data_IF_041194878791
#
_entry.id   IF_041194878791
#
_cell.length_a   1.000
_cell.length_b   1.000
_cell.length_c   1.000
_cell.angle_alpha   90.00
_cell.angle_beta   90.00
_cell.angle_gamma   90.00
#
_symmetry.space_group_name_H-M   'P 1'
#
loop_
_entity.id
_entity.type
_entity.pdbx_description
1 polymer ?
#
# COMPACT_ATOMS: atom_id res chain seq x y z
N UNK A 1 -1.89 -22.96 -4.40
CA UNK A 1 -1.94 -21.51 -4.96
C UNK A 1 -2.31 -20.35 -3.81
N UNK A 2 -1.73 -19.25 -4.19
CA UNK A 2 -1.76 -18.39 -3.39
C UNK A 2 -3.10 -17.94 -2.91
N UNK A 3 -3.16 -17.45 -2.04
CA UNK A 3 -4.43 -17.08 -1.94
C UNK A 3 -4.64 -15.51 -2.11
N UNK A 4 -3.48 -15.04 -2.29
CA UNK A 4 -3.60 -13.55 -2.29
C UNK A 4 -3.45 -13.33 -4.00
N UNK A 5 -4.30 -13.13 -4.50
CA UNK A 5 -4.47 -13.14 -6.40
C UNK A 5 -4.45 -11.93 -6.92
N UNK A 6 -4.56 -10.68 -5.82
CA UNK A 6 -4.55 -9.54 -6.74
C UNK A 6 -3.70 -8.69 -5.94
N UNK A 7 -3.18 -7.32 -6.66
CA UNK A 7 -2.78 -6.18 -5.70
C UNK A 7 -2.98 -4.75 -6.16
N UNK A 8 -2.87 -3.61 -5.55
CA UNK A 8 -3.42 -2.70 -5.68
C UNK A 8 -2.27 -1.48 -5.41
N UNK A 9 -1.69 -1.32 -6.00
CA UNK A 9 -0.59 -0.37 -5.89
C UNK A 9 -1.38 1.32 -5.96
N UNK A 10 -1.34 2.20 -4.63
CA UNK A 10 -1.73 3.30 -4.80
C UNK A 10 -1.08 4.19 -5.44
N UNK A 11 -1.03 4.69 -6.67
CA UNK A 11 -0.09 5.38 -6.99
C UNK A 11 -1.10 7.49 -7.40
N UNK A 12 -1.53 7.79 -6.99
CA UNK A 12 -2.77 8.77 -7.76
C UNK A 12 -1.92 10.28 -7.34
N UNK A 13 -1.45 9.77 -6.03
CA UNK A 13 -0.85 11.04 -5.08
C UNK A 13 -0.17 12.42 -5.69
N UNK A 14 0.28 13.43 -5.72
CA UNK A 14 0.91 14.50 -6.53
C UNK A 14 2.59 14.53 -6.51
N UNK A 15 2.70 13.92 -4.99
CA UNK A 15 4.46 13.70 -4.83
C UNK A 15 4.89 15.28 -4.48
N UNK A 16 4.44 15.97 -3.50
CA UNK A 16 4.79 17.62 -3.71
C UNK A 16 6.37 17.68 -2.69
N UNK A 17 6.61 16.61 -2.27
CA UNK A 17 7.64 16.83 -1.40
C UNK A 17 8.91 16.48 -2.35
N UNK A 18 8.68 16.02 -3.76
CA UNK A 18 9.36 15.65 -4.68
C UNK A 18 10.09 16.32 -5.59
N UNK A 19 9.41 17.89 -5.47
CA UNK A 19 9.65 18.47 -5.93
C UNK A 19 11.09 19.18 -6.70
N UNK A 20 11.67 19.90 -7.29
CA UNK A 20 10.95 19.88 -8.68
C UNK A 20 10.94 18.95 -9.88
N UNK A 21 11.16 17.57 -9.17
CA UNK A 21 11.05 16.50 -10.51
C UNK A 21 9.85 15.85 -10.37
N UNK A 22 8.95 16.41 -9.58
CA UNK A 22 7.35 15.61 -10.14
C UNK A 22 6.22 16.96 -10.83
N UNK A 23 7.08 17.78 -11.19
CA UNK A 23 6.58 19.04 -12.33
C UNK A 23 6.46 18.32 -13.50
N UNK A 24 7.61 17.34 -14.12
CA UNK A 24 7.71 16.71 -15.26
C UNK A 24 7.09 15.44 -15.44
N UNK A 25 7.34 14.85 -13.40
CA UNK A 25 6.76 13.38 -14.11
C UNK A 25 5.81 12.76 -12.84
N UNK A 26 5.12 12.04 -12.78
CA UNK A 26 4.23 12.02 -11.53
C UNK A 26 4.98 11.09 -10.54
N UNK A 27 5.49 10.90 -9.31
CA UNK A 27 6.28 10.63 -7.98
C UNK A 27 6.63 8.94 -8.29
N UNK A 28 5.59 8.13 -8.89
CA UNK A 28 5.68 6.68 -9.49
C UNK A 28 6.62 7.01 -10.30
N UNK A 29 6.76 7.44 -11.61
CA UNK A 29 8.02 7.47 -12.49
C UNK A 29 9.06 8.27 -12.09
N UNK A 30 9.54 8.33 -10.78
CA UNK A 30 10.66 8.30 -10.20
C UNK A 30 11.61 7.37 -10.51
N UNK A 31 13.10 7.89 -11.13
CA UNK A 31 14.47 7.00 -11.53
C UNK A 31 14.39 6.18 -10.37
N UNK A 32 14.59 4.71 -10.69
CA UNK A 32 14.91 3.96 -9.65
C UNK A 32 15.45 2.82 -9.98
N UNK A 33 16.78 2.16 -9.94
CA UNK A 33 17.85 1.07 -10.53
C UNK A 33 17.72 1.09 -12.14
N UNK A 34 17.31 1.70 -12.88
CA UNK A 34 17.78 2.15 -14.35
C UNK A 34 16.03 1.87 -14.92
N UNK A 35 15.12 1.67 -14.14
CA UNK A 35 14.30 1.96 -14.58
C UNK A 35 12.99 3.11 -14.09
N UNK A 36 12.27 3.01 -13.52
CA UNK A 36 11.20 3.49 -12.13
C UNK A 36 10.61 3.09 -11.06
N UNK A 37 10.29 3.52 -10.20
CA UNK A 37 9.84 2.95 -8.41
C UNK A 37 8.44 2.38 -8.85
N UNK A 38 7.56 2.70 -9.41
CA UNK A 38 6.44 1.85 -9.89
C UNK A 38 6.91 0.59 -11.01
N UNK A 39 7.29 0.88 -11.59
CA UNK A 39 7.67 -0.22 -12.47
C UNK A 39 8.78 -1.34 -11.87
N UNK A 40 9.83 -0.82 -11.14
CA UNK A 40 9.87 -2.47 -10.29
C UNK A 40 9.15 -2.78 -9.18
N UNK A 41 8.17 -1.98 -8.00
CA UNK A 41 7.15 -2.49 -7.80
C UNK A 41 6.39 -3.10 -8.69
N UNK A 42 5.63 -2.98 -9.40
CA UNK A 42 4.99 -4.49 -10.70
C UNK A 42 5.70 -5.32 -11.15
N UNK A 43 6.78 -5.47 -11.01
CA UNK A 43 7.72 -6.46 -11.43
C UNK A 43 8.18 -7.31 -10.42
N UNK A 44 8.20 -7.13 -9.47
CA UNK A 44 8.39 -7.42 -7.79
C UNK A 44 6.92 -8.35 -7.79
N UNK A 45 5.95 -7.47 -7.70
CA UNK A 45 4.94 -8.18 -7.08
C UNK A 45 4.16 -9.36 -7.96
N UNK A 46 4.34 -9.20 -9.42
CA UNK A 46 4.30 -10.02 -10.65
C UNK A 46 4.70 -11.34 -10.31
N UNK A 47 5.67 -11.52 -9.47
CA UNK A 47 6.26 -12.96 -9.31
C UNK A 47 5.75 -13.74 -8.15
N UNK A 48 4.85 -12.85 -7.41
CA UNK A 48 3.85 -13.61 -6.69
C UNK A 48 2.42 -13.64 -6.75
N UNK A 49 1.87 -12.13 -7.55
CA UNK A 49 0.21 -12.04 -7.53
C UNK A 49 0.20 -11.94 -9.04
N UNK A 50 -0.83 -12.71 -9.57
CA UNK A 50 -1.09 -12.54 -11.29
C UNK A 50 -2.10 -11.25 -11.60
N UNK A 51 -2.86 -10.48 -10.86
CA UNK A 51 -3.49 -9.74 -11.11
C UNK A 51 -2.81 -8.12 -10.38
N UNK A 52 -2.24 -7.29 -10.85
CA UNK A 52 -1.96 -6.02 -10.50
C UNK A 52 -2.61 -5.13 -11.22
N UNK A 53 -3.56 -4.50 -9.96
CA UNK A 53 -4.49 -2.87 -10.28
C UNK A 53 -3.28 -1.61 -9.71
N UNK A 54 -3.11 -0.84 -10.69
CA UNK A 54 -3.15 0.69 -10.43
C UNK A 54 -4.02 1.75 -10.24
N UNK A 55 -3.83 2.69 -9.22
CA UNK A 55 -4.54 3.99 -9.02
C UNK A 55 -3.91 4.71 -9.98
N UNK A 56 -4.72 5.96 -10.47
CA UNK A 56 -3.91 7.16 -10.84
C UNK A 56 -4.66 8.53 -10.86
N UNK A 57 -3.61 9.34 -10.51
CA UNK A 57 -4.75 10.89 -10.43
C UNK A 57 -3.97 11.69 -11.29
N UNK A 58 -2.99 12.54 -10.11
CA UNK A 58 -1.90 13.40 -10.87
C UNK A 58 -1.15 13.22 -12.17
N UNK A 59 -1.50 13.62 -13.23
CA UNK A 59 -0.75 13.02 -14.32
C UNK A 59 -1.10 11.78 -14.80
N UNK A 60 -2.32 11.53 -14.17
CA UNK A 60 -2.82 10.05 -14.42
C UNK A 60 -2.80 9.47 -15.95
N UNK A 61 -2.67 9.99 -16.98
CA UNK A 61 -2.92 9.43 -18.72
C UNK A 61 -0.92 9.35 -18.80
N UNK A 62 -0.59 10.01 -17.83
CA UNK A 62 0.74 9.35 -18.21
C UNK A 62 1.62 8.49 -17.60
N UNK A 63 1.08 8.10 -16.59
CA UNK A 63 1.03 7.11 -15.37
C UNK A 63 0.60 6.04 -16.04
N UNK A 64 -0.59 5.74 -16.67
CA UNK A 64 -1.92 4.80 -16.94
C UNK A 64 -0.93 4.17 -18.13
N UNK A 65 -0.37 4.78 -19.06
CA UNK A 65 0.50 4.49 -20.31
C UNK A 65 1.41 3.43 -19.74
N UNK A 66 2.26 4.23 -18.74
CA UNK A 66 3.16 3.44 -18.08
C UNK A 66 3.16 2.33 -17.60
N UNK A 67 2.33 2.39 -16.41
CA UNK A 67 1.56 1.20 -16.20
C UNK A 67 1.31 -0.26 -17.02
N UNK A 68 0.88 0.15 -17.86
CA UNK A 68 0.49 -0.77 -18.58
C UNK A 68 1.18 -1.38 -19.72
N UNK A 69 2.48 -0.80 -20.06
CA UNK A 69 3.36 -1.05 -20.61
C UNK A 69 4.48 -1.76 -19.49
N UNK A 70 4.04 -1.70 -18.41
CA UNK A 70 4.75 -2.39 -17.39
C UNK A 70 4.21 -3.84 -16.90
N UNK A 71 2.92 -3.91 -17.34
CA UNK A 71 2.34 -5.51 -17.09
C UNK A 71 1.08 -5.41 -16.06
N UNK A 72 0.68 -3.65 -15.43
CA UNK A 72 -0.23 -3.79 -14.77
C UNK A 72 -1.87 -4.33 -15.49
N UNK A 73 -2.53 -4.59 -14.87
CA UNK A 73 -4.09 -5.79 -15.25
C UNK A 73 -5.10 -4.41 -15.70
N UNK A 74 -5.13 -4.13 -14.81
CA UNK A 74 -5.62 -2.82 -14.55
C UNK A 74 -5.45 -1.46 -14.09
N UNK A 75 -6.35 -0.32 -14.54
CA UNK A 75 -5.82 1.72 -13.94
C UNK A 75 -7.28 1.93 -13.44
N UNK A 76 -6.84 2.63 -12.25
CA UNK A 76 -8.60 3.20 -11.77
C UNK A 76 -7.69 4.59 -11.74
N UNK A 77 -8.55 5.71 -12.40
CA UNK A 77 -8.48 6.63 -12.10
C UNK A 77 -9.64 7.42 -10.80
N UNK A 78 -8.37 7.56 -9.73
CA UNK A 78 -9.41 8.16 -8.48
C UNK A 78 -8.52 9.68 -8.70
N UNK A 79 -8.84 10.33 -9.57
CA UNK A 79 -8.10 11.84 -9.55
C UNK A 79 -9.08 12.88 -8.78
N UNK A 80 -9.17 13.45 -7.89
CA UNK A 80 -10.22 14.34 -7.36
C UNK A 80 -10.69 13.03 -5.84
N UNK A 81 -9.94 12.34 -6.09
CA UNK A 81 -10.77 11.57 -4.80
C UNK A 81 -9.43 11.29 -3.64
N UNK A 82 -9.54 10.41 -2.00
CA UNK A 82 -8.57 10.05 -1.37
C UNK A 82 -7.88 8.40 -1.80
N UNK A 83 -6.85 8.07 -0.59
CA UNK A 83 -6.30 6.90 -1.00
C UNK A 83 -7.26 5.30 -0.77
N UNK A 84 -8.77 6.04 0.01
CA UNK A 84 -9.45 4.77 -0.01
C UNK A 84 -10.84 4.48 -0.82
N UNK A 85 -11.16 5.77 -1.60
CA UNK A 85 -12.26 6.17 -2.25
C UNK A 85 -12.87 4.20 -3.44
N UNK A 86 -11.45 4.20 -3.97
CA UNK A 86 -11.15 2.67 -4.83
C UNK A 86 -11.94 1.87 -4.32
N UNK A 87 -11.88 1.10 -3.06
CA UNK A 87 -12.32 0.07 -2.20
C UNK A 87 -13.77 -0.12 -2.32
N UNK A 88 -14.69 0.91 -2.54
CA UNK A 88 -15.84 1.31 -1.95
C UNK A 88 -16.53 1.47 -3.40
N UNK A 89 -16.05 2.23 -4.17
CA UNK A 89 -16.43 2.92 -5.87
C UNK A 89 -15.62 2.26 -7.23
N UNK A 90 -14.97 1.53 -6.78
CA UNK A 90 -14.92 0.52 -8.24
C UNK A 90 -14.86 -1.15 -8.30
N UNK A 91 -14.87 -2.06 -9.30
CA UNK A 91 -15.30 -2.83 -9.41
C UNK A 91 -14.44 -3.86 -8.12
N UNK A 92 -13.72 -3.97 -8.15
CA UNK A 92 -13.08 -4.64 -6.52
C UNK A 92 -13.82 -4.91 -5.29
N UNK A 93 -14.75 -3.47 -5.11
CA UNK A 93 -15.70 -3.46 -3.95
C UNK A 93 -16.09 -4.88 -3.70
N UNK A 94 -16.66 -5.38 -5.08
CA UNK A 94 -17.18 -7.13 -4.86
C UNK A 94 -16.54 -8.04 -4.74
N UNK A 95 -15.09 -7.96 -4.77
CA UNK A 95 -14.00 -8.83 -4.74
C UNK A 95 -14.02 -9.73 -3.44
N UNK A 96 -14.61 -10.94 -3.62
CA UNK A 96 -14.54 -11.64 -1.96
C UNK A 96 -13.11 -12.37 -1.68
N UNK A 97 -11.96 -11.66 -2.10
CA UNK A 97 -10.77 -11.80 -1.90
C UNK A 97 -9.30 -11.45 -1.55
N UNK A 98 -8.80 -11.56 -0.56
CA UNK A 98 -7.81 -10.87 -0.36
C UNK A 98 -6.99 -10.14 -1.38
N UNK A 99 -6.83 -8.36 -1.05
CA UNK A 99 -6.10 -7.67 -1.97
C UNK A 99 -4.75 -7.34 -1.34
N UNK A 100 -3.69 -7.86 -1.60
CA UNK A 100 -2.35 -6.68 -1.51
C UNK A 100 -2.25 -5.22 -2.04
N UNK A 101 -2.09 -4.58 -0.85
CA UNK A 101 -2.24 -2.70 -0.87
C UNK A 101 -1.06 -2.41 -0.89
N UNK A 102 -0.47 -1.75 -1.99
CA UNK A 102 0.75 -1.10 -1.31
C UNK A 102 1.10 0.61 -1.77
N UNK A 103 1.70 1.39 -1.15
CA UNK A 103 1.92 2.51 -1.87
C UNK A 103 3.18 2.87 -3.05
N UNK A 104 2.92 3.56 -4.05
CA UNK A 104 4.00 3.32 -4.72
C UNK A 104 5.11 3.89 -4.68
N UNK A 105 5.54 4.54 -3.24
CA UNK A 105 6.43 4.93 -3.09
C UNK A 105 7.28 3.94 -1.69
N UNK A 106 6.69 2.89 -1.79
CA UNK A 106 7.62 1.71 -0.65
C UNK A 106 8.37 0.43 -1.94
N UNK A 107 9.68 0.70 -1.44
CA UNK A 107 10.71 -0.27 -1.90
C UNK A 107 10.35 -1.11 -0.64
N UNK A 108 10.01 -2.91 -1.16
CA UNK A 108 10.02 -3.35 0.02
C UNK A 108 10.79 -4.92 -0.32
N UNK A 109 11.27 -5.73 0.42
CA UNK A 109 11.93 -7.09 -0.04
C UNK A 109 10.59 -7.66 1.26
N UNK A 110 9.71 -8.18 0.62
CA UNK A 110 8.62 -9.07 1.29
C UNK A 110 8.28 -10.31 1.27
N UNK A 111 8.09 -11.66 2.45
CA UNK A 111 7.99 -12.83 1.94
C UNK A 111 6.72 -13.21 2.09
N UNK A 112 6.31 -12.99 0.77
CA UNK A 112 4.98 -13.23 0.45
C UNK A 112 3.58 -14.70 0.71
N UNK A 113 4.95 -15.91 1.28
CA UNK A 113 4.47 -17.01 1.52
C UNK A 113 4.14 -16.47 2.91
N UNK A 114 5.38 -16.37 3.66
CA UNK A 114 4.59 -16.20 5.14
C UNK A 114 3.45 -15.21 5.60
N UNK A 115 3.49 -13.86 4.69
CA UNK A 115 2.52 -12.88 5.11
C UNK A 115 1.21 -13.88 4.69
N UNK A 116 0.98 -14.15 3.73
CA UNK A 116 -0.34 -15.61 3.50
C UNK A 116 -0.88 -16.44 4.65
N UNK A 117 0.38 -17.13 4.85
CA UNK A 117 0.37 -18.06 5.76
C UNK A 117 -0.40 -17.33 7.06
N UNK A 118 0.30 -15.93 7.04
CA UNK A 118 0.01 -15.37 8.80
C UNK A 118 -1.64 -14.45 8.45
N UNK A 119 -1.79 -13.84 7.09
CA UNK A 119 -3.51 -13.63 7.26
C UNK A 119 -4.34 -14.99 7.51
N UNK A 120 -3.79 -15.99 7.02
CA UNK A 120 -4.62 -17.31 7.27
C UNK A 120 -4.80 -17.66 8.61
N UNK A 121 -3.43 -17.63 9.25
CA UNK A 121 -3.57 -17.97 11.09
C UNK A 121 -4.24 -16.76 11.76
N UNK A 122 -4.77 -15.62 11.64
CA UNK A 122 -5.25 -14.59 11.79
C UNK A 122 -6.93 -14.60 11.10
N UNK A 123 -7.56 -15.54 10.69
CA UNK A 123 -8.65 -16.07 10.36
C UNK A 123 -9.40 -15.11 9.43
N UNK A 124 -8.15 -14.92 8.45
CA UNK A 124 -8.60 -13.76 7.35
C UNK A 124 -9.56 -12.43 7.29
N UNK A 125 -8.66 -11.90 7.91
CA UNK A 125 -9.51 -10.84 8.58
C UNK A 125 -10.12 -9.48 7.37
N UNK A 126 -11.14 -9.10 7.72
CA UNK A 126 -11.20 -7.72 6.74
C UNK A 126 -10.03 -6.96 6.45
N UNK A 127 -9.35 -6.47 7.09
CA UNK A 127 -7.98 -5.91 6.84
C UNK A 127 -6.63 -6.41 7.69
N UNK A 128 -5.39 -6.58 7.19
CA UNK A 128 -4.74 -6.99 8.53
C UNK A 128 -3.43 -6.00 7.77
N UNK A 129 -3.20 -4.81 8.82
CA UNK A 129 -1.68 -4.02 8.48
C UNK A 129 -0.23 -4.70 8.10
N UNK A 130 0.23 -4.76 7.47
CA UNK A 130 2.18 -5.30 7.78
C UNK A 130 2.54 -4.14 8.78
N UNK A 131 3.40 -4.44 9.53
CA UNK A 131 3.91 -3.62 10.42
C UNK A 131 5.53 -3.15 9.94
N UNK A 132 6.18 -2.47 10.07
CA UNK A 132 7.52 -1.82 9.95
C UNK A 132 8.18 -1.34 11.76
N UNK A 133 9.61 -1.69 12.02
CA UNK A 133 10.05 -1.28 12.80
C UNK A 133 10.03 1.03 12.39
N UNK A 134 9.71 1.96 13.85
CA UNK A 134 9.80 3.59 13.42
C UNK A 134 11.37 3.43 12.58
N UNK A 135 11.55 4.14 12.09
CA UNK A 135 12.67 4.97 11.27
C UNK A 135 12.74 6.00 11.60
N UNK A 136 14.05 6.49 11.66
CA UNK A 136 14.59 8.11 12.69
C UNK A 136 13.90 9.13 11.10
N UNK A 137 13.51 9.91 11.48
CA UNK A 137 12.94 10.80 10.55
C UNK A 137 12.29 10.61 9.31
N UNK A 138 11.15 9.67 9.67
CA UNK A 138 10.38 9.12 9.14
C UNK A 138 9.04 9.69 10.31
N UNK A 139 8.37 10.68 9.48
CA UNK A 139 6.74 10.47 10.26
C UNK A 139 5.85 9.49 9.85
N UNK A 140 5.59 8.66 10.56
CA UNK A 140 4.63 6.97 10.60
C UNK A 140 3.55 7.35 11.45
N UNK A 141 2.93 6.28 11.37
CA UNK A 141 1.58 5.98 12.08
C UNK A 141 2.17 5.17 13.03
N UNK A 142 1.99 5.38 14.19
CA UNK A 142 2.21 4.36 15.11
C UNK A 142 0.70 3.03 15.00
N UNK A 143 1.35 2.09 15.28
CA UNK A 143 -0.12 1.13 15.43
C UNK A 143 -0.11 0.96 17.28
N UNK A 144 -0.69 0.38 17.87
CA UNK A 144 -1.14 -0.25 18.86
C UNK A 144 -1.90 -1.52 19.06
N UNK A 145 -1.89 -2.44 19.14
CA UNK A 145 -2.54 -3.79 19.00
C UNK A 145 -2.55 -4.45 20.61
N UNK A 146 -3.28 -5.43 20.77
CA UNK A 146 -3.29 -6.15 21.94
C UNK A 146 -3.78 -7.84 20.85
N UNK A 147 -3.18 -8.68 20.90
CA UNK A 147 -3.63 -9.82 20.35
C UNK A 147 -3.42 -10.09 19.05
N UNK A 148 -2.53 -9.38 17.82
CA UNK A 148 -3.06 -8.89 16.63
C UNK A 148 -3.82 -7.87 16.80
N UNK A 149 -5.18 -7.75 17.40
CA UNK A 149 -6.49 -6.34 17.31
C UNK A 149 -5.82 -5.22 17.37
N UNK A 150 -5.84 -4.53 16.61
CA UNK A 150 -5.54 -3.08 16.53
C UNK A 150 -6.54 -2.33 17.44
N UNK A 151 -5.80 -1.62 18.38
CA UNK A 151 -6.75 -0.48 19.24
C UNK A 151 -6.26 0.44 19.10
N UNK A 152 -5.16 1.44 18.51
CA UNK A 152 -5.35 2.32 18.46
C UNK A 152 -4.12 2.70 16.94
N UNK A 153 -4.40 3.99 16.46
CA UNK A 153 -3.31 4.40 15.43
C UNK A 153 -3.01 6.07 15.94
N UNK A 154 -1.82 6.06 16.11
CA UNK A 154 -1.68 7.65 16.13
C UNK A 154 -0.44 8.30 15.36
N UNK A 155 -0.41 9.42 15.21
CA UNK A 155 0.49 10.08 14.95
C UNK A 155 1.21 10.87 15.91
N UNK A 156 1.29 10.95 17.09
CA UNK A 156 1.60 11.72 18.80
C UNK A 156 2.04 10.80 19.23
N UNK A 157 1.29 9.80 19.82
CA UNK A 157 2.22 8.82 20.49
C UNK A 157 2.87 7.33 20.24
N UNK A 158 3.67 7.34 20.21
CA UNK A 158 5.04 6.53 20.24
C UNK A 158 4.51 4.93 20.28
N UNK A 159 4.93 3.69 19.59
CA UNK A 159 4.94 2.79 19.98
C UNK A 159 5.77 1.76 19.11
N UNK A 160 5.66 0.47 19.23
CA UNK A 160 6.99 -0.37 18.69
C UNK A 160 7.16 -0.49 17.38
N UNK A 161 6.01 -0.23 16.61
CA UNK A 161 5.52 -0.48 15.57
C UNK A 161 4.81 0.44 14.76
N UNK A 162 5.65 0.88 13.48
CA UNK A 162 4.35 1.72 12.48
C UNK A 162 3.70 1.30 11.42
N UNK A 163 2.59 1.49 10.66
CA UNK A 163 2.06 0.89 9.38
C UNK A 163 3.07 1.27 8.26
N UNK A 164 3.50 0.13 7.90
CA UNK A 164 4.73 0.27 6.56
C UNK A 164 3.75 0.82 5.00
N UNK A 165 2.08 1.15 5.32
CA UNK A 165 1.87 1.53 3.85
C UNK A 165 1.46 -0.31 3.58
N UNK A 166 1.58 -1.07 3.61
CA UNK A 166 0.96 -2.42 2.98
C UNK A 166 0.02 -2.85 3.96
N UNK A 167 -0.80 -3.14 3.41
CA UNK A 167 -1.97 -3.82 4.19
C UNK A 167 -2.77 -5.07 2.84
N UNK A 168 -3.47 -6.09 4.05
CA UNK A 168 -4.22 -7.07 2.99
C UNK A 168 -5.28 -7.16 3.55
N UNK A 169 -6.57 -6.63 2.61
CA UNK A 169 -7.52 -6.23 2.97
C UNK A 169 -8.61 -7.04 2.10
N UNK A 170 -9.69 -7.45 2.37
CA UNK A 170 -11.02 -8.12 1.57
C UNK A 170 -11.86 -6.92 1.10
N UNK A 171 -12.40 -6.70 -0.32
CA UNK A 171 -12.89 -4.97 -0.56
C UNK A 171 -14.11 -5.63 -0.32
N UNK A 172 -14.95 -6.76 -0.26
CA UNK A 172 -16.27 -6.84 -0.14
C UNK A 172 -16.65 -7.31 1.33
N UNK A 173 -15.62 -7.83 2.14
CA UNK A 173 -15.60 -7.79 3.31
C UNK A 173 -16.00 -6.37 4.50
N UNK A 174 -15.32 -5.47 3.60
CA UNK A 174 -14.91 -3.87 4.05
C UNK A 174 -16.27 -3.59 3.87
N UNK A 175 -16.83 -3.65 2.69
CA UNK A 175 -17.91 -3.14 2.32
C UNK A 175 -19.29 -3.28 3.11
N UNK A 176 -19.38 -4.77 4.21
CA UNK A 176 -20.05 -5.49 4.65
C UNK A 176 -20.09 -4.94 5.99
N UNK A 177 -19.10 -4.55 6.69
CA UNK A 177 -18.58 -4.01 7.72
C UNK A 177 -18.26 -2.57 8.20
N UNK A 178 -18.39 -1.74 7.08
CA UNK A 178 -17.99 -0.30 7.25
C UNK A 178 -18.68 0.33 6.33
N UNK A 179 -19.63 1.76 6.88
CA UNK A 179 -19.41 2.69 5.57
C UNK A 179 -18.82 3.23 4.89
N UNK A 180 -19.05 3.70 3.48
CA UNK A 180 -18.15 4.72 2.54
C UNK A 180 -17.13 5.43 3.36
N UNK A 181 -15.99 5.30 3.01
CA UNK A 181 -14.78 6.13 3.83
C UNK A 181 -13.99 6.70 2.48
N UNK A 182 -13.36 7.68 2.51
CA UNK A 182 -12.60 8.82 1.30
C UNK A 182 -10.92 7.92 1.62
N UNK A 183 -10.37 8.46 3.02
CA UNK A 183 -9.48 8.07 3.44
C UNK A 183 -9.60 6.46 4.15
N UNK A 184 -7.83 6.03 4.47
CA UNK A 184 -7.90 4.98 5.17
C UNK A 184 -7.46 5.23 6.82
N UNK A 185 -7.64 6.42 7.29
CA UNK A 185 -7.43 6.59 8.58
C UNK A 185 -9.35 6.26 8.64
N UNK A 186 -10.20 7.12 7.95
CA UNK A 186 -11.85 7.08 8.10
C UNK A 186 -12.14 5.42 8.14
N UNK A 187 -11.45 5.10 7.26
CA UNK A 187 -11.49 3.50 6.94
C UNK A 187 -10.85 2.50 8.66
N UNK A 188 -10.06 2.47 8.66
CA UNK A 188 -9.01 1.90 10.36
C UNK A 188 -10.03 2.04 11.26
N UNK A 189 -10.41 3.40 11.74
CA UNK A 189 -10.85 3.89 12.58
C UNK A 189 -12.35 2.94 12.98
N UNK A 190 -13.34 3.20 11.56
CA UNK A 190 -14.34 1.92 11.41
C UNK A 190 -14.11 0.38 11.60
N UNK A 191 -13.09 0.02 11.22
CA UNK A 191 -12.73 -1.48 11.77
C UNK A 191 -11.83 -2.07 13.45
N UNK A 192 -11.43 -0.66 13.65
CA UNK A 192 -11.10 -0.85 15.16
C UNK A 192 -12.30 -1.13 15.73
N UNK A 193 -13.15 0.41 15.46
CA UNK A 193 -14.34 0.07 16.15
C UNK A 193 -15.12 -1.33 16.25
N UNK A 194 -15.01 -1.75 14.99
CA UNK A 194 -15.97 -3.22 14.73
C UNK A 194 -14.76 -4.75 15.05
N UNK A 195 -13.43 -4.54 16.33
CA UNK A 195 -12.69 -5.35 16.31
C UNK A 195 -11.76 -5.82 15.21
N UNK A 196 -12.28 -5.68 13.97
CA UNK A 196 -12.16 -6.40 12.51
C UNK A 196 -10.36 -5.98 12.02
N UNK A 197 -9.38 -4.89 12.87
CA UNK A 197 -8.77 -4.43 11.74
C UNK A 197 -7.31 -5.06 12.32
N UNK A 198 -6.71 -6.09 12.23
CA UNK A 198 -5.65 -6.81 12.39
C UNK A 198 -4.26 -6.20 11.91
N UNK A 199 -3.21 -6.85 12.85
CA UNK A 199 -1.66 -6.64 12.47
C UNK A 199 -1.00 -7.64 12.57
N UNK A 200 -0.19 -7.98 10.97
CA UNK A 200 0.71 -8.65 10.67
C UNK A 200 1.78 -9.51 12.04
N UNK A 201 1.87 -10.55 12.35
CA UNK A 201 3.82 -10.92 12.77
C UNK A 201 4.64 -10.49 11.95
N UNK A 202 4.09 -10.47 10.29
CA UNK A 202 5.17 -10.96 9.33
C UNK A 202 5.45 -9.53 9.39
N UNK A 203 7.22 -9.21 9.52
CA UNK A 203 7.91 -7.78 8.91
C UNK A 203 8.41 -8.13 7.48
N UNK A 204 8.50 -6.82 6.46
CA UNK A 204 9.31 -7.01 5.32
C UNK A 204 11.06 -6.73 5.78
N UNK A 205 11.52 -8.16 5.35
CA UNK A 205 13.08 -7.94 4.88
C UNK A 205 13.82 -6.95 5.20
N UNK A 206 13.28 -6.16 4.23
CA UNK A 206 13.83 -4.63 3.87
C UNK A 206 12.70 -3.96 3.26
N UNK A 207 12.44 -2.51 3.99
CA UNK A 207 11.74 -1.27 3.98
C UNK A 207 11.84 0.05 3.91
N UNK A 208 11.81 0.74 2.48
CA UNK A 208 11.96 1.80 2.62
C UNK A 208 11.10 3.10 1.81
N UNK A 209 10.38 4.04 2.78
CA UNK A 209 9.81 4.99 1.68
C UNK A 209 10.00 5.77 1.47
N UNK A 210 10.24 6.51 0.23
CA UNK A 210 10.77 7.30 -0.92
C UNK A 210 10.17 8.55 -0.94
N UNK A 211 10.22 9.73 0.10
CA UNK A 211 9.39 10.96 -0.02
C UNK A 211 9.62 12.13 -0.84
N UNK A 212 11.42 11.84 -0.54
CA UNK A 212 11.96 13.33 -1.27
C UNK A 212 12.76 12.81 -2.07
N UNK A 213 13.86 13.90 -2.87
CA UNK A 213 14.63 13.70 -3.92
C UNK A 213 15.69 12.83 -3.00
N UNK A 214 16.24 13.22 -2.10
CA UNK A 214 17.25 12.80 -1.32
C UNK A 214 17.03 11.58 -0.62
N UNK A 215 15.82 11.06 -0.22
CA UNK A 215 16.07 9.79 -0.26
C UNK A 215 16.06 8.73 -1.40
N UNK A 216 15.39 9.29 -2.38
CA UNK A 216 15.67 8.59 -3.85
C UNK A 216 16.85 8.49 -3.74
N UNK A 217 17.86 9.63 -4.38
CA UNK A 217 19.22 9.18 -4.41
C UNK A 217 19.86 8.46 -3.55
N UNK A 218 19.60 8.50 -2.33
CA UNK A 218 20.47 7.49 -1.67
C UNK A 218 20.11 6.09 -1.59
N UNK A 219 18.56 5.94 -2.05
CA UNK A 219 18.00 4.40 -2.45
C UNK A 219 18.69 4.09 -3.52
N UNK A 220 19.06 5.36 -4.89
CA UNK A 220 19.93 4.34 -5.91
C UNK A 220 21.00 4.19 -5.36
N UNK A 221 22.03 5.14 -4.83
CA UNK A 221 23.64 4.42 -4.06
C UNK A 221 23.33 2.41 -3.62
N UNK A 222 22.78 2.30 -2.94
CA UNK A 222 22.39 1.31 -2.32
C UNK A 222 20.84 0.77 -2.42
N UNK A 223 20.55 0.29 -4.07
CA UNK A 223 19.57 -0.32 -4.17
C UNK A 223 19.42 -1.78 -3.86
N UNK A 224 18.33 -2.68 -3.25
CA UNK A 224 17.68 -3.75 -2.97
C UNK A 224 16.79 -4.46 -3.84
#
# INVERSE_FOLDING_TARGET
MSSIQHAVIMAAGRGMRMMPLTTSIPKPMAPYNGSTLIARGIARLAEHVPHIHVTVGYKGAMLAQHVVECGASSVFNTDGHSNCWWVYNTLLRSLDEPVCVLTCDNVVDLDFDLLEENYRQLDEPACMLVPVRPVEGLDGDYVFHRDHVVTEISRVKEAEIYCSGIQILNPRRINEVTKEAENFYDLWYQLIAAGALMVSSVYPKKWSAVDTVEQLLSLNKSPF
#
